data_IF_502448606276
#
_entry.id   IF_502448606276
#
_cell.length_a   1.000
_cell.length_b   1.000
_cell.length_c   1.000
_cell.angle_alpha   90.00
_cell.angle_beta   90.00
_cell.angle_gamma   90.00
#
_symmetry.space_group_name_H-M   'P 1'
#
loop_
_entity.id
_entity.type
_entity.pdbx_description
1 polymer ?
#
# COMPACT_ATOMS: atom_id res chain seq x y z
N UNK A 1 -2.47 -19.18 -4.13
CA UNK A 1 -3.43 -19.17 -4.98
C UNK A 1 -4.90 -18.37 -4.43
N UNK A 2 -4.96 -17.42 -3.89
CA UNK A 2 -6.60 -16.26 -3.14
C UNK A 2 -6.36 -15.39 -4.00
N UNK A 3 -5.10 -14.69 -4.35
CA UNK A 3 -5.15 -13.74 -5.50
C UNK A 3 -5.54 -13.75 -6.64
N UNK A 4 -5.48 -14.42 -7.04
CA UNK A 4 -5.66 -14.76 -9.02
C UNK A 4 -7.15 -14.56 -8.58
N UNK A 5 -8.19 -15.12 -8.01
CA UNK A 5 -9.36 -15.13 -7.59
C UNK A 5 -10.04 -13.54 -7.53
N UNK A 6 -9.19 -12.92 -7.07
CA UNK A 6 -9.90 -11.26 -7.12
C UNK A 6 -9.77 -10.49 -8.63
N UNK A 7 -8.36 -10.86 -9.32
CA UNK A 7 -8.52 -10.44 -10.57
C UNK A 7 -8.62 -11.40 -11.71
N UNK A 8 -9.36 -12.29 -11.37
CA UNK A 8 -10.49 -13.11 -12.51
C UNK A 8 -11.73 -13.16 -12.04
N UNK A 9 -12.05 -11.79 -12.55
CA UNK A 9 -13.48 -11.23 -12.52
C UNK A 9 -13.62 -11.99 -13.45
N UNK A 10 -15.20 -12.84 -13.56
CA UNK A 10 -16.02 -13.15 -14.52
C UNK A 10 -16.83 -12.24 -15.55
N UNK A 11 -16.61 -12.14 -16.93
CA UNK A 11 -17.26 -11.09 -17.59
C UNK A 11 -18.68 -11.06 -18.02
N UNK A 12 -19.38 -12.04 -17.22
CA UNK A 12 -21.01 -11.85 -16.96
C UNK A 12 -21.40 -11.07 -16.09
N UNK A 13 -20.70 -10.63 -15.03
CA UNK A 13 -21.33 -9.38 -13.83
C UNK A 13 -21.18 -8.15 -14.31
N UNK A 14 -22.21 -7.83 -14.55
CA UNK A 14 -22.31 -6.50 -15.09
C UNK A 14 -22.27 -5.07 -13.57
N UNK A 15 -22.57 -5.28 -12.50
CA UNK A 15 -22.24 -4.79 -11.25
C UNK A 15 -21.02 -5.50 -10.42
N UNK A 16 -19.86 -5.47 -10.01
CA UNK A 16 -18.85 -5.44 -9.32
C UNK A 16 -18.64 -5.11 -8.33
N UNK A 17 -19.14 -5.77 -7.12
CA UNK A 17 -19.29 -5.05 -5.70
C UNK A 17 -17.81 -4.58 -5.00
N UNK A 18 -17.78 -3.81 -4.72
CA UNK A 18 -16.54 -2.64 -4.60
C UNK A 18 -15.63 -4.30 -3.21
N UNK A 19 -14.67 -4.33 -3.40
CA UNK A 19 -13.57 -5.13 -2.76
C UNK A 19 -12.50 -4.32 -2.20
N UNK A 20 -12.54 -3.79 -0.39
CA UNK A 20 -11.29 -3.53 0.03
C UNK A 20 -10.55 -5.11 0.39
N UNK A 21 -9.17 -4.67 0.34
CA UNK A 21 -8.27 -6.08 0.94
C UNK A 21 -7.14 -5.30 1.73
N UNK A 22 -7.37 -5.45 3.36
CA UNK A 22 -6.34 -5.16 4.08
C UNK A 22 -5.27 -6.15 4.14
N UNK A 23 -3.97 -5.58 3.98
CA UNK A 23 -2.55 -6.41 4.03
C UNK A 23 -2.14 -5.83 5.76
N UNK A 24 -2.03 -6.58 6.40
CA UNK A 24 -1.25 -6.49 7.67
C UNK A 24 0.22 -7.03 7.75
N UNK A 25 0.73 -6.62 7.97
CA UNK A 25 2.20 -7.07 7.93
C UNK A 25 2.55 -7.72 6.78
N UNK A 26 2.86 -6.69 5.55
CA UNK A 26 3.02 -7.09 4.60
C UNK A 26 4.70 -7.88 4.25
N UNK A 27 5.61 -7.32 4.65
CA UNK A 27 6.44 -8.04 4.66
C UNK A 27 6.31 -9.68 4.51
N UNK A 28 5.22 -10.38 5.14
CA UNK A 28 5.47 -11.67 5.13
C UNK A 28 4.05 -11.87 4.13
N UNK A 29 3.50 -10.57 3.15
CA UNK A 29 2.78 -11.26 2.25
C UNK A 29 2.88 -10.47 0.76
N UNK A 30 3.64 -9.72 0.51
CA UNK A 30 4.28 -9.27 -0.75
C UNK A 30 4.30 -9.98 -1.38
N UNK A 31 4.09 -10.35 -2.26
CA UNK A 31 4.47 -11.15 -3.64
C UNK A 31 4.66 -10.58 -5.46
N UNK A 32 4.99 -10.81 -6.12
CA UNK A 32 5.12 -10.71 -7.38
C UNK A 32 3.76 -10.36 -7.82
N UNK A 33 2.90 -11.19 -7.40
CA UNK A 33 1.68 -11.29 -7.66
C UNK A 33 0.77 -9.93 -7.36
N UNK A 34 1.27 -9.85 -5.82
CA UNK A 34 0.65 -8.52 -5.45
C UNK A 34 1.09 -7.11 -6.17
N UNK A 35 2.36 -7.37 -5.97
CA UNK A 35 2.75 -6.27 -6.82
C UNK A 35 2.52 -5.83 -7.95
N UNK A 36 2.00 -6.43 -8.35
CA UNK A 36 1.69 -6.74 -10.07
C UNK A 36 -0.12 -6.01 -9.97
N UNK A 37 -0.70 -6.20 -9.12
CA UNK A 37 -2.29 -6.61 -8.61
C UNK A 37 -2.11 -4.77 -8.19
N UNK A 38 -1.33 -4.28 -7.70
CA UNK A 38 -1.00 -2.54 -7.39
C UNK A 38 -1.31 -1.81 -8.36
N UNK A 39 -1.08 -1.69 -9.37
CA UNK A 39 -1.06 -0.99 -10.68
C UNK A 39 -2.48 -1.51 -11.40
N UNK A 40 -3.13 -2.80 -11.06
CA UNK A 40 -4.32 -2.80 -11.97
C UNK A 40 -5.52 -2.77 -11.14
N UNK A 41 -5.72 -2.96 -10.03
CA UNK A 41 -6.68 -3.21 -9.00
C UNK A 41 -7.77 -1.91 -8.58
N UNK A 42 -7.16 -0.71 -9.64
CA UNK A 42 -8.14 0.76 -9.29
C UNK A 42 -9.12 0.25 -10.88
N UNK A 43 -8.64 -0.23 -11.76
CA UNK A 43 -9.65 -0.74 -12.91
C UNK A 43 -10.72 -1.65 -12.40
N UNK A 44 -10.56 -2.57 -11.51
CA UNK A 44 -11.35 -3.92 -10.96
C UNK A 44 -12.29 -3.21 -9.56
N UNK A 45 -12.13 -1.70 -9.45
CA UNK A 45 -13.34 -1.42 -8.14
C UNK A 45 -12.76 -2.06 -7.08
N UNK A 46 -11.29 -2.22 -7.00
CA UNK A 46 -10.51 -2.91 -5.32
C UNK A 46 -9.98 -1.52 -5.31
N UNK A 47 -9.71 -1.61 -3.55
CA UNK A 47 -8.66 -0.68 -2.85
C UNK A 47 -8.06 -1.75 -2.62
N UNK A 48 -7.09 -1.48 -1.82
CA UNK A 48 -5.93 -2.01 -0.86
C UNK A 48 -5.15 -1.95 -0.29
N UNK A 49 -5.29 -1.85 1.53
CA UNK A 49 -4.41 -1.26 2.53
C UNK A 49 -3.67 -2.17 2.82
N UNK A 50 -2.28 -1.19 2.85
CA UNK A 50 -1.36 -1.77 3.08
C UNK A 50 -0.55 -1.53 4.56
N UNK A 51 -0.59 -1.82 5.44
CA UNK A 51 0.42 -1.54 6.64
C UNK A 51 1.70 -2.23 6.84
N UNK A 52 2.61 -2.10 7.41
CA UNK A 52 3.96 -2.26 7.71
C UNK A 52 4.93 -1.51 9.12
N UNK A 53 5.23 -2.13 9.62
CA UNK A 53 5.93 -0.92 10.64
C UNK A 53 6.61 -0.16 10.22
N UNK A 54 7.75 -0.76 9.76
CA UNK A 54 9.42 0.16 9.38
C UNK A 54 9.63 0.29 7.68
N UNK A 55 10.10 1.08 6.95
CA UNK A 55 10.48 0.94 5.55
C UNK A 55 11.59 -0.54 5.25
N UNK A 56 12.39 -0.84 6.58
CA UNK A 56 13.47 -2.21 6.17
C UNK A 56 12.03 -3.55 6.11
N UNK A 57 11.21 -3.04 6.43
CA UNK A 57 9.80 -4.48 6.07
C UNK A 57 10.40 -4.61 4.48
N UNK A 58 10.53 -3.62 3.44
CA UNK A 58 10.32 -4.17 2.21
C UNK A 58 11.60 -4.90 1.87
N UNK A 59 12.55 -4.72 2.75
CA UNK A 59 13.86 -5.17 2.18
C UNK A 59 13.70 -6.94 2.90
N UNK A 60 12.75 -7.32 3.54
CA UNK A 60 12.42 -9.10 3.77
C UNK A 60 11.19 -9.45 3.13
N UNK A 61 10.63 -8.75 2.32
CA UNK A 61 9.80 -9.45 1.43
C UNK A 61 10.38 -10.26 0.54
N UNK A 62 10.27 -12.12 0.81
CA UNK A 62 10.65 -12.91 -0.59
C UNK A 62 12.48 -12.65 -1.06
N UNK A 63 12.85 -13.61 -1.12
CA UNK A 63 13.79 -13.64 -1.78
C UNK A 63 14.63 -13.18 -2.94
N UNK A 64 13.28 -13.41 -3.77
CA UNK A 64 13.18 -12.95 -5.33
C UNK A 64 12.92 -11.85 -5.56
N UNK A 65 12.81 -10.93 -4.65
CA UNK A 65 12.40 -9.43 -5.01
C UNK A 65 13.40 -8.45 -4.18
N UNK A 66 13.90 -7.40 -5.13
CA UNK A 66 14.74 -6.63 -4.90
C UNK A 66 14.07 -5.61 -3.78
N UNK A 67 14.69 -5.60 -3.07
CA UNK A 67 14.33 -4.40 -1.83
C UNK A 67 14.02 -3.60 -2.25
N UNK A 68 14.92 -2.39 -3.31
CA UNK A 68 14.51 -0.99 -3.76
C UNK A 68 13.22 -0.95 -5.02
N UNK A 69 12.89 -2.08 -5.11
CA UNK A 69 11.92 -2.64 -6.61
C UNK A 69 10.81 -2.70 -5.71
N UNK A 70 10.75 -3.63 -4.56
CA UNK A 70 9.31 -3.81 -3.57
C UNK A 70 8.86 -2.31 -3.31
N UNK A 71 9.90 -1.61 -2.69
CA UNK A 71 9.88 -0.17 -1.62
C UNK A 71 9.67 0.86 -3.09
N UNK A 72 9.90 0.98 -3.96
CA UNK A 72 9.62 1.74 -5.25
C UNK A 72 8.05 1.77 -5.48
N UNK A 73 8.17 0.55 -5.99
CA UNK A 73 6.22 -0.01 -6.49
C UNK A 73 5.74 0.22 -5.67
N UNK A 74 5.42 -0.16 -4.45
CA UNK A 74 4.43 0.45 -3.52
C UNK A 74 4.33 1.43 -3.10
N UNK A 75 5.32 2.95 -3.24
CA UNK A 75 5.64 3.53 -2.62
C UNK A 75 4.70 4.48 -3.70
N UNK A 76 4.70 3.92 -5.23
CA UNK A 76 4.40 4.68 -6.00
C UNK A 76 3.00 4.75 -6.61
N UNK A 77 2.59 3.23 -5.51
CA UNK A 77 1.20 2.82 -6.62
C UNK A 77 0.35 3.13 -5.22
N UNK A 78 0.82 3.81 -3.75
CA UNK A 78 -0.02 4.33 -2.63
C UNK A 78 0.07 5.32 -2.12
N UNK A 79 -0.64 6.48 -2.93
CA UNK A 79 -0.48 7.92 -3.22
C UNK A 79 -0.75 8.39 -1.78
N UNK A 80 -1.89 7.54 -1.17
CA UNK A 80 -2.35 7.79 0.35
C UNK A 80 -1.83 7.41 1.24
N UNK A 81 -1.13 7.85 2.45
CA UNK A 81 -0.03 7.42 3.50
C UNK A 81 -0.61 8.01 4.85
N UNK A 82 -0.56 7.13 5.17
CA UNK A 82 -0.92 7.30 7.13
C UNK A 82 0.63 6.95 7.88
N UNK A 83 0.84 8.21 8.52
CA UNK A 83 2.26 7.47 9.32
C UNK A 83 1.76 8.06 10.88
N UNK A 84 1.91 6.91 11.66
CA UNK A 84 1.87 6.71 13.10
C UNK A 84 2.89 7.26 13.55
N UNK A 85 3.61 6.99 14.87
CA UNK A 85 4.88 7.03 15.19
C UNK A 85 5.52 6.58 15.11
N UNK A 86 6.99 7.38 14.50
CA UNK A 86 7.97 6.64 13.55
C UNK A 86 8.82 6.19 15.00
N UNK A 87 9.11 4.53 15.10
CA UNK A 87 10.53 4.52 16.04
C UNK A 87 11.39 4.64 15.23
N UNK A 88 11.82 4.23 14.43
CA UNK A 88 13.62 4.58 13.48
C UNK A 88 13.31 5.79 13.04
N UNK A 89 14.09 6.52 13.11
CA UNK A 89 14.88 7.72 12.59
C UNK A 89 14.82 8.01 11.54
N UNK A 90 15.58 6.62 10.62
CA UNK A 90 14.85 6.94 9.22
C UNK A 90 13.60 6.84 8.95
N UNK A 91 12.84 6.20 9.24
CA UNK A 91 11.22 6.56 9.01
C UNK A 91 10.69 7.43 9.15
N UNK A 92 11.21 8.36 10.19
CA UNK A 92 10.46 9.38 10.54
C UNK A 92 11.25 10.78 9.35
N UNK A 93 12.46 10.85 8.91
CA UNK A 93 13.02 11.61 7.77
C UNK A 93 12.55 11.22 6.65
N UNK A 94 12.08 9.66 6.47
CA UNK A 94 11.66 9.68 4.92
C UNK A 94 10.51 10.51 4.81
N UNK A 95 9.23 9.89 6.42
CA UNK A 95 8.02 10.75 6.01
C UNK A 95 7.93 12.33 6.46
N UNK A 96 8.51 12.96 7.39
CA UNK A 96 8.68 14.09 6.89
C UNK A 96 8.85 14.89 5.93
N UNK A 97 9.56 13.79 4.73
CA UNK A 97 9.80 14.50 3.40
C UNK A 97 8.79 14.28 2.66
N UNK A 98 7.73 13.61 3.01
CA UNK A 98 6.54 13.55 2.14
C UNK A 98 5.06 14.26 2.66
N UNK A 99 5.70 15.03 3.61
CA UNK A 99 4.58 16.03 4.25
C UNK A 99 4.79 17.46 3.52
N UNK A 100 5.50 17.25 2.43
CA UNK A 100 6.01 18.78 2.05
C UNK A 100 6.52 20.11 2.84
N UNK A 101 7.06 21.20 2.41
CA UNK A 101 7.91 22.17 2.87
C UNK A 101 7.20 23.33 3.17
N UNK A 102 6.96 23.88 4.11
CA UNK A 102 7.21 25.53 4.54
C UNK A 102 8.19 26.59 4.53
N UNK A 103 8.38 27.77 4.20
CA UNK A 103 9.00 28.40 4.74
C UNK A 103 8.53 29.12 5.90
N UNK A 104 9.86 29.08 6.69
CA UNK A 104 9.66 30.20 8.49
C UNK A 104 10.59 31.05 8.53
N UNK A 105 10.27 32.10 8.86
CA UNK A 105 11.59 32.71 9.22
C UNK A 105 12.10 32.74 10.50
N UNK A 106 13.23 32.93 9.86
CA UNK A 106 14.35 32.20 11.45
C UNK A 106 15.29 33.50 11.69
N UNK A 107 15.02 34.07 12.66
CA UNK A 107 16.23 35.44 13.00
C UNK A 107 17.62 34.56 13.53
N UNK A 108 18.36 35.25 12.95
CA UNK A 108 19.55 34.48 13.01
C UNK A 108 20.19 36.21 13.62
N UNK A 109 21.35 35.77 14.56
CA UNK A 109 22.06 36.56 15.39
C UNK A 109 23.29 36.38 14.83
N UNK A 110 24.48 37.50 14.70
CA UNK A 110 25.43 37.31 14.23
C UNK A 110 26.62 37.31 16.04
N UNK A 111 27.29 36.81 16.30
CA UNK A 111 27.94 36.20 17.50
C UNK A 111 29.19 36.45 16.93
N UNK A 112 29.78 37.47 17.63
CA UNK A 112 31.57 37.77 17.61
C UNK A 112 32.08 37.26 18.51
N UNK A 113 32.78 36.32 18.23
CA UNK A 113 33.56 35.62 19.43
C UNK A 113 35.27 36.44 19.35
N UNK A 114 35.33 37.62 20.45
CA UNK A 114 36.84 38.38 20.72
C UNK A 114 37.33 37.70 21.54
N UNK A 115 38.76 37.16 21.13
CA UNK A 115 40.13 36.58 21.73
C UNK A 115 40.25 37.37 23.73
N UNK A 116 38.86 36.91 23.89
CA UNK A 116 39.00 36.84 25.53
C UNK A 116 37.82 35.89 26.31
N UNK A 117 37.35 35.21 25.50
CA UNK A 117 35.80 34.53 25.77
C UNK A 117 34.73 35.05 26.07
N UNK A 118 34.49 36.21 25.87
CA UNK A 118 33.58 37.06 26.00
C UNK A 118 32.64 36.79 24.60
N UNK A 119 31.61 36.38 24.59
CA UNK A 119 30.88 36.56 23.07
C UNK A 119 30.06 37.80 23.12
N UNK A 120 30.25 38.90 22.67
CA UNK A 120 29.32 39.92 22.17
C UNK A 120 28.60 39.54 21.29
N UNK A 121 27.44 39.51 21.21
CA UNK A 121 25.86 39.69 20.57
C UNK A 121 25.79 40.90 19.75
N UNK A 122 26.10 40.79 18.49
CA UNK A 122 25.79 42.31 17.95
C UNK A 122 24.73 42.15 17.94
N UNK A 123 23.96 43.39 18.53
CA UNK A 123 22.41 43.86 17.70
C UNK A 123 22.18 43.79 16.26
N UNK A 124 22.59 43.00 15.34
CA UNK A 124 22.19 43.20 13.69
C UNK A 124 22.14 41.62 13.68
N UNK A 125 20.50 41.07 13.83
CA UNK A 125 19.58 40.46 13.39
C UNK A 125 19.16 40.36 12.17
N UNK A 126 18.72 39.19 11.87
CA UNK A 126 18.33 39.57 9.84
C UNK A 126 17.94 38.06 10.17
N UNK A 127 16.75 38.09 8.89
CA UNK A 127 15.84 37.25 9.05
C UNK A 127 15.59 36.56 7.42
N UNK A 128 15.84 34.84 7.99
CA UNK A 128 16.79 34.29 6.85
C UNK A 128 15.06 33.78 6.45
N UNK A 129 14.65 33.16 5.49
CA UNK A 129 13.60 32.56 5.07
C UNK A 129 14.57 30.60 5.05
N UNK A 130 13.83 29.92 5.87
CA UNK A 130 14.61 28.09 6.10
C UNK A 130 13.30 27.49 5.49
N UNK A 131 13.51 26.23 4.58
CA UNK A 131 12.53 25.71 3.97
C UNK A 131 12.45 24.55 5.12
N UNK A 132 11.81 24.14 6.01
CA UNK A 132 11.36 23.10 6.54
C UNK A 132 10.25 22.20 6.19
N UNK A 133 10.16 20.35 6.69
CA UNK A 133 9.30 19.90 6.47
C UNK A 133 7.95 20.71 7.48
N UNK A 134 6.42 20.27 6.62
CA UNK A 134 5.14 20.70 7.57
C UNK A 134 5.25 19.75 8.59
N UNK A 135 5.68 18.69 8.79
CA UNK A 135 5.87 17.82 9.85
C UNK A 135 6.96 17.36 10.11
N UNK A 136 7.72 17.85 10.94
CA UNK A 136 9.10 17.68 11.57
C UNK A 136 9.37 16.15 11.76
N UNK A 137 10.80 16.04 11.81
CA UNK A 137 11.02 14.49 12.47
C UNK A 137 10.82 13.90 13.83
N UNK A 138 10.56 15.87 14.66
CA UNK A 138 10.21 15.29 16.17
C UNK A 138 9.36 15.09 16.36
N UNK A 139 8.34 15.78 15.60
CA UNK A 139 6.54 15.69 15.61
C UNK A 139 6.63 13.96 15.51
N UNK A 140 6.98 13.52 14.18
CA UNK A 140 6.44 12.40 13.79
C UNK A 140 6.79 11.26 14.63
N UNK A 141 7.96 11.30 15.46
CA UNK A 141 8.51 10.28 16.64
C UNK A 141 7.78 10.35 17.76
N UNK A 142 7.22 11.70 18.02
CA UNK A 142 6.72 11.92 19.08
C UNK A 142 5.01 12.09 19.02
N UNK A 143 4.47 11.29 18.10
CA UNK A 143 2.79 11.17 17.86
C UNK A 143 2.54 10.79 18.93
N UNK A 144 1.64 11.42 19.82
CA UNK A 144 0.16 10.53 20.61
C UNK A 144 -0.45 9.23 20.05
N UNK A 145 -0.63 8.47 20.85
CA UNK A 145 -1.43 7.12 20.39
C UNK A 145 -2.65 7.62 19.85
N UNK A 146 -3.13 6.58 18.83
CA UNK A 146 -4.11 7.10 17.51
C UNK A 146 -3.89 8.45 16.56
N UNK A 147 -3.47 9.23 17.12
CA UNK A 147 -2.23 10.30 16.13
C UNK A 147 -1.77 9.52 15.00
N UNK A 148 -1.42 10.29 13.82
CA UNK A 148 -1.21 10.00 12.16
C UNK A 148 -1.06 11.45 11.50
N UNK A 149 -0.47 11.29 10.51
CA UNK A 149 -0.02 12.85 9.57
C UNK A 149 -0.33 11.44 7.85
N UNK A 150 -1.45 12.31 7.70
CA UNK A 150 -1.98 11.93 6.58
C UNK A 150 -1.25 12.75 5.49
N UNK A 151 -0.70 12.23 4.38
CA UNK A 151 -0.57 12.71 3.05
C UNK A 151 -0.92 12.16 1.96
N UNK A 152 -0.67 12.41 0.84
CA UNK A 152 -1.28 12.54 -0.30
C UNK A 152 -2.79 12.52 -1.04
N UNK A 153 -3.53 13.65 -0.26
CA UNK A 153 -4.89 14.28 -0.38
C UNK A 153 -4.98 15.73 -0.23
N UNK A 154 -3.84 16.03 -0.87
CA UNK A 154 -3.69 17.61 -0.44
C UNK A 154 -2.05 17.59 0.49
N UNK A 155 -2.30 19.19 1.29
CA UNK A 155 -1.71 19.09 2.29
C UNK A 155 -1.78 18.63 2.95
N UNK A 156 -1.09 17.73 3.93
CA UNK A 156 -0.73 17.28 4.51
C UNK A 156 -1.12 17.59 6.13
N UNK A 157 -1.91 16.70 6.72
CA UNK A 157 -2.79 16.83 7.87
C UNK A 157 -2.71 16.00 8.64
N UNK A 158 -2.92 16.64 10.35
CA UNK A 158 -2.74 15.47 11.38
C UNK A 158 -4.43 14.68 11.24
N UNK A 159 -4.56 13.65 11.74
CA UNK A 159 -5.76 12.98 11.95
C UNK A 159 -6.10 12.07 13.25
N UNK A 160 -6.73 12.23 13.53
CA UNK A 160 -7.16 10.66 14.83
C UNK A 160 -7.50 9.98 14.54
N UNK A 161 -7.07 8.44 14.96
CA UNK A 161 -7.88 7.37 14.69
C UNK A 161 -8.34 6.97 16.26
N UNK A 162 -9.62 7.06 15.94
CA UNK A 162 -10.31 6.09 17.70
C UNK A 162 -10.50 4.68 17.52
N UNK A 163 -10.40 3.76 18.18
CA UNK A 163 -10.41 2.64 17.81
C UNK A 163 -12.00 1.95 18.40
N UNK A 164 -12.55 0.99 17.46
CA UNK A 164 -13.87 0.39 17.32
C UNK A 164 -13.86 -0.38 18.19
N UNK A 165 -15.10 0.09 19.34
CA UNK A 165 -15.88 -0.69 19.95
C UNK A 165 -16.21 -2.09 19.61
N UNK A 166 -15.69 -3.13 18.65
CA UNK A 166 -16.67 -4.47 18.55
C UNK A 166 -16.78 -4.75 19.66
N UNK A 167 -18.77 -4.91 19.45
CA UNK A 167 -18.82 -6.37 20.31
C UNK A 167 -18.64 -7.44 20.22
N UNK A 168 -18.59 -8.38 20.46
CA UNK A 168 -18.28 -10.02 20.25
C UNK A 168 -19.46 -10.59 20.15
N UNK A 169 -20.21 -10.36 19.00
CA UNK A 169 -21.33 -10.73 18.39
C UNK A 169 -20.76 -12.36 17.81
N UNK A 170 -21.56 -13.52 18.36
CA UNK A 170 -20.86 -14.82 17.82
C UNK A 170 -22.02 -15.34 16.40
N UNK A 171 -21.33 -14.87 15.09
CA UNK A 171 -22.16 -15.32 14.17
C UNK A 171 -22.12 -16.48 13.92
N UNK A 172 -23.27 -17.06 13.90
CA UNK A 172 -23.43 -18.49 13.71
C UNK A 172 -22.55 -18.84 12.23
N UNK A 173 -21.42 -19.17 12.20
CA UNK A 173 -20.95 -19.69 10.71
C UNK A 173 -22.14 -20.63 9.67
N UNK A 174 -22.53 -19.82 8.44
CA UNK A 174 -23.35 -20.66 7.90
C UNK A 174 -22.43 -21.45 7.15
N UNK A 175 -23.27 -22.88 7.24
CA UNK A 175 -22.34 -23.60 6.85
C UNK A 175 -22.49 -23.40 5.11
N UNK A 176 -21.16 -23.37 4.20
CA UNK A 176 -21.63 -23.29 3.03
C UNK A 176 -22.21 -23.87 2.21
N UNK A 177 -23.25 -24.04 1.66
CA UNK A 177 -24.33 -25.52 1.06
C UNK A 177 -22.40 -25.78 0.12
N UNK A 178 -22.78 -27.28 0.48
CA UNK A 178 -21.45 -28.13 0.21
C UNK A 178 -22.11 -28.13 -1.23
N UNK A 179 -21.33 -27.60 -2.17
CA UNK A 179 -22.07 -27.84 -3.99
C UNK A 179 -21.68 -29.30 -4.19
N UNK A 180 -22.94 -29.39 -4.12
CA UNK A 180 -22.71 -30.58 -4.67
C UNK A 180 -21.71 -30.79 -5.91
N UNK A 181 -21.44 -31.63 -5.82
CA UNK A 181 -19.95 -32.10 -6.66
C UNK A 181 -20.77 -32.30 -8.27
N UNK A 182 -21.08 -31.70 -8.59
CA UNK A 182 -21.27 -31.41 -10.22
C UNK A 182 -20.20 -31.65 -10.84
N UNK A 183 -19.93 -32.43 -11.76
CA UNK A 183 -18.39 -32.47 -12.42
C UNK A 183 -18.45 -31.83 -13.24
N UNK A 184 -17.72 -31.02 -13.14
CA UNK A 184 -17.61 -29.40 -14.26
C UNK A 184 -17.42 -29.69 -15.65
N UNK A 185 -17.00 -30.99 -16.06
CA UNK A 185 -16.69 -31.79 -16.95
C UNK A 185 -18.29 -32.20 -17.96
N UNK A 186 -19.35 -32.82 -16.99
CA UNK A 186 -20.16 -33.35 -17.48
C UNK A 186 -21.05 -33.12 -18.55
N UNK A 187 -20.79 -31.88 -18.97
CA UNK A 187 -21.61 -30.95 -19.93
C UNK A 187 -20.69 -31.33 -21.62
N UNK A 188 -19.17 -31.69 -20.90
CA UNK A 188 -18.22 -31.87 -22.09
C UNK A 188 -18.27 -33.38 -22.51
N UNK A 189 -19.14 -34.11 -21.77
CA UNK A 189 -18.67 -35.86 -22.16
C UNK A 189 -19.79 -35.68 -23.67
N UNK A 190 -19.20 -36.43 -23.99
CA UNK A 190 -19.61 -36.84 -26.18
C UNK A 190 -21.03 -38.08 -25.27
N UNK A 191 -21.89 -37.68 -26.07
CA UNK A 191 -23.02 -38.97 -26.12
C UNK A 191 -22.09 -40.10 -25.59
N UNK A 192 -22.33 -41.24 -24.79
CA UNK A 192 -22.10 -42.44 -24.59
C UNK A 192 -22.87 -42.92 -25.87
N UNK A 193 -23.48 -42.98 -27.03
CA UNK A 193 -24.07 -43.56 -27.79
C UNK A 193 -23.02 -43.08 -29.27
N UNK A 194 -22.21 -44.82 -29.48
CA UNK A 194 -21.00 -44.65 -30.65
C UNK A 194 -21.28 -44.11 -31.64
N UNK A 195 -21.77 -42.81 -32.23
CA UNK A 195 -21.89 -42.38 -33.23
C UNK A 195 -20.71 -41.75 -33.69
N UNK A 196 -19.64 -41.84 -33.76
CA UNK A 196 -18.41 -40.83 -34.27
C UNK A 196 -18.48 -40.86 -35.65
N UNK A 197 -18.54 -39.28 -36.24
CA UNK A 197 -18.39 -39.23 -37.40
C UNK A 197 -17.91 -40.19 -38.44
N UNK A 198 -18.07 -41.04 -39.60
CA UNK A 198 -17.90 -42.05 -40.41
C UNK A 198 -16.62 -40.95 -41.47
N UNK A 199 -15.15 -41.16 -41.17
CA UNK A 199 -14.10 -40.27 -41.22
C UNK A 199 -14.53 -41.01 -43.10
N UNK A 200 -14.85 -39.32 -43.71
CA UNK A 200 -15.06 -39.68 -44.98
C UNK A 200 -13.55 -39.27 -45.92
N UNK A 201 -13.13 -40.33 -46.45
CA UNK A 201 -11.95 -40.86 -47.24
C UNK A 201 -11.94 -39.44 -48.52
N UNK A 202 -11.93 -38.22 -47.87
CA UNK A 202 -11.86 -36.94 -49.12
C UNK A 202 -10.92 -36.18 -48.70
N UNK A 203 -9.37 -36.51 -48.39
CA UNK A 203 -8.42 -36.01 -48.85
C UNK A 203 -7.15 -36.35 -49.45
N UNK A 204 -7.65 -36.93 -50.35
CA UNK A 204 -6.56 -37.51 -51.57
C UNK A 204 -6.25 -36.21 -52.66
N UNK A 205 -5.15 -35.48 -52.42
CA UNK A 205 -4.94 -34.64 -53.47
C UNK A 205 -5.23 -33.28 -53.22
N UNK A 206 -4.15 -32.78 -52.83
CA UNK A 206 -3.18 -31.31 -53.15
C UNK A 206 -2.29 -31.22 -52.83
N UNK A 207 -1.71 -31.57 -53.90
CA UNK A 207 0.35 -31.49 -53.87
C UNK A 207 0.44 -29.58 -53.79
#
# INVERSE_FOLDING_TARGET
>A
GGFQFAAARLPWFREWPHVSVMLDEIKYLLSKYVLNALGTLRSRDCNLLLAHQSLGDFGQCGQDLPAEFVKTTVLDNTPIRWFYRAASLESAQWAAGQTGEIRVDVERRRASREAGNVEHISGDSFIQKEARPLFDVNTLQHLPDGFAVMTGLGVARMAFSSPLRVERREIPLQRFPVLAKTDPLAEFRPPADGGGPKADDDFAGIY
#
